data_IF_960630746186
#
_entry.id   IF_960630746186
#
_cell.length_a   1.000
_cell.length_b   1.000
_cell.length_c   1.000
_cell.angle_alpha   90.00
_cell.angle_beta   90.00
_cell.angle_gamma   90.00
#
_symmetry.space_group_name_H-M   'P 1'
#
loop_
_entity.id
_entity.type
_entity.pdbx_description
1 polymer ?
#
# COMPACT_ATOMS: atom_id res chain seq x y z
N UNK A 1 -4.95 -21.76 -8.71
CA UNK A 1 -6.30 -21.72 -9.11
C UNK A 1 -6.45 -20.53 -8.92
N UNK A 2 -7.76 -19.73 -9.79
CA UNK A 2 -8.76 -18.66 -10.23
C UNK A 2 -9.58 -19.41 -9.09
N UNK A 3 -9.87 -18.81 -7.50
CA UNK A 3 -11.01 -19.86 -6.86
C UNK A 3 -12.41 -18.37 -6.50
N UNK A 4 -12.08 -17.20 -7.31
CA UNK A 4 -12.79 -16.67 -6.73
C UNK A 4 -12.86 -15.09 -7.67
N UNK A 5 -13.81 -15.09 -8.70
CA UNK A 5 -14.05 -13.61 -9.50
C UNK A 5 -14.93 -12.83 -9.07
N UNK A 6 -14.75 -10.89 -8.67
CA UNK A 6 -15.73 -10.63 -8.71
C UNK A 6 -15.87 -9.05 -9.39
N UNK A 7 -17.08 -8.87 -9.70
CA UNK A 7 -16.60 -7.78 -10.75
C UNK A 7 -18.16 -6.75 -9.76
N UNK A 8 -17.83 -5.45 -9.31
CA UNK A 8 -18.67 -4.51 -9.14
C UNK A 8 -18.35 -3.16 -9.64
N UNK A 9 -19.37 -2.10 -9.46
CA UNK A 9 -19.32 -0.72 -9.68
C UNK A 9 -18.06 0.01 -9.18
N UNK A 10 -18.56 -0.46 -7.17
CA UNK A 10 -17.78 0.23 -6.47
C UNK A 10 -16.68 -0.78 -6.00
N UNK A 11 -15.88 -0.50 -4.70
CA UNK A 11 -14.97 -1.32 -3.69
C UNK A 11 -13.78 -1.42 -4.82
N UNK A 12 -13.50 -2.76 -4.55
CA UNK A 12 -12.03 -3.62 -5.62
C UNK A 12 -12.49 -3.36 -6.92
N UNK A 13 -13.96 -3.21 -7.39
CA UNK A 13 -13.73 -3.06 -8.74
C UNK A 13 -14.44 -4.42 -9.87
N UNK A 14 -12.79 -4.64 -10.56
CA UNK A 14 -12.72 -6.01 -11.10
C UNK A 14 -11.72 -6.88 -9.92
N UNK A 15 -12.30 -7.42 -9.25
CA UNK A 15 -10.86 -8.52 -8.25
C UNK A 15 -11.03 -9.85 -8.77
N UNK A 16 -9.41 -10.35 -8.80
CA UNK A 16 -9.40 -11.91 -9.12
C UNK A 16 -8.09 -12.32 -7.88
N UNK A 17 -9.23 -13.92 -7.58
CA UNK A 17 -8.78 -14.42 -6.19
C UNK A 17 -8.12 -15.44 -6.73
N UNK A 18 -7.20 -15.59 -5.96
CA UNK A 18 -6.01 -16.65 -7.05
C UNK A 18 -5.59 -17.95 -5.28
N UNK A 19 -6.23 -19.35 -5.31
CA UNK A 19 -5.37 -19.83 -4.16
C UNK A 19 -4.63 -20.48 -4.37
N UNK A 20 -3.66 -20.50 -3.47
CA UNK A 20 -2.41 -21.84 -3.46
C UNK A 20 -2.23 -22.84 -2.96
N UNK A 21 -1.44 -24.03 -3.28
CA UNK A 21 -1.46 -24.86 -3.11
C UNK A 21 -1.39 -24.73 -1.30
N UNK A 22 -0.09 -23.95 -0.90
CA UNK A 22 -0.29 -23.84 0.95
C UNK A 22 -1.48 -23.45 1.29
N UNK A 23 -2.64 -22.88 0.76
CA UNK A 23 -3.80 -22.63 1.72
C UNK A 23 -3.45 -20.90 1.48
N UNK A 24 -2.81 -20.29 1.07
CA UNK A 24 -3.04 -18.45 0.82
C UNK A 24 -3.67 -18.13 -0.32
N UNK A 25 -4.65 -17.26 -0.17
CA UNK A 25 -5.18 -16.66 -1.47
C UNK A 25 -4.24 -14.98 -1.61
N UNK A 26 -4.51 -15.05 -2.64
CA UNK A 26 -3.45 -13.62 -3.46
C UNK A 26 -5.16 -13.28 -4.24
N UNK A 27 -5.12 -11.45 -3.65
CA UNK A 27 -6.13 -11.00 -4.88
C UNK A 27 -5.40 -9.76 -5.69
N UNK A 28 -6.09 -9.48 -6.42
CA UNK A 28 -5.73 -8.51 -7.50
C UNK A 28 -6.64 -7.85 -7.82
N UNK A 29 -7.19 -6.45 -7.49
CA UNK A 29 -8.21 -5.65 -7.46
C UNK A 29 -7.84 -4.19 -8.24
N UNK A 30 -8.95 -3.78 -8.68
CA UNK A 30 -8.64 -2.48 -9.52
C UNK A 30 -8.21 -3.17 -10.81
N UNK A 31 -8.72 -3.93 -11.44
CA UNK A 31 -8.31 -4.14 -12.64
C UNK A 31 -8.87 -3.85 -14.09
N UNK A 32 -8.32 -3.47 -15.04
CA UNK A 32 -8.60 -2.88 -16.27
C UNK A 32 -9.52 -4.15 -16.79
N UNK A 33 -8.68 -5.18 -16.85
CA UNK A 33 -9.05 -6.35 -17.89
C UNK A 33 -8.38 -7.91 -17.71
N UNK A 34 -9.66 -8.62 -17.61
CA UNK A 34 -8.71 -10.51 -17.15
C UNK A 34 -7.87 -10.67 -18.21
N UNK A 35 -7.00 -11.75 -18.16
CA UNK A 35 -6.61 -12.54 -19.01
C UNK A 35 -7.63 -13.46 -20.30
N UNK A 36 -7.36 -12.94 -21.25
CA UNK A 36 -8.83 -13.60 -22.21
C UNK A 36 -9.30 -15.08 -22.15
N UNK A 37 -8.45 -16.10 -21.01
CA UNK A 37 -9.25 -16.94 -20.56
C UNK A 37 -10.27 -16.95 -19.44
N UNK A 38 -9.75 -16.13 -19.16
CA UNK A 38 -10.69 -15.65 -17.37
C UNK A 38 -11.73 -14.50 -17.70
N UNK A 39 -11.17 -13.68 -18.91
CA UNK A 39 -12.41 -13.13 -19.73
C UNK A 39 -13.91 -13.46 -19.95
N UNK A 40 -13.43 -14.43 -21.01
CA UNK A 40 -13.99 -15.46 -21.67
C UNK A 40 -15.03 -16.25 -20.56
N UNK A 41 -14.49 -16.79 -19.86
CA UNK A 41 -15.38 -17.45 -18.68
C UNK A 41 -16.49 -16.29 -18.32
N UNK A 42 -15.56 -15.03 -17.94
CA UNK A 42 -17.11 -14.06 -17.16
C UNK A 42 -17.57 -13.78 -17.98
N UNK A 43 -17.31 -13.06 -19.38
CA UNK A 43 -18.44 -13.16 -19.98
C UNK A 43 -19.65 -13.64 -20.33
N UNK A 44 -19.30 -15.35 -21.04
CA UNK A 44 -20.05 -16.25 -20.88
C UNK A 44 -21.13 -16.41 -19.18
N UNK A 45 -20.67 -16.16 -18.31
CA UNK A 45 -21.54 -16.16 -17.01
C UNK A 45 -22.64 -15.08 -16.92
N UNK A 46 -21.89 -13.52 -17.52
CA UNK A 46 -22.36 -11.98 -17.41
C UNK A 46 -23.65 -11.89 -18.33
N UNK A 47 -23.37 -12.63 -19.61
CA UNK A 47 -24.43 -12.88 -20.51
C UNK A 47 -25.85 -13.68 -19.89
N UNK A 48 -25.27 -14.66 -19.68
CA UNK A 48 -26.36 -15.69 -19.01
C UNK A 48 -27.15 -15.41 -17.53
N UNK A 49 -26.12 -14.16 -16.75
CA UNK A 49 -27.06 -13.48 -15.73
C UNK A 49 -27.63 -12.36 -16.23
N UNK A 50 -27.48 -11.70 -17.55
CA UNK A 50 -27.93 -10.49 -17.79
C UNK A 50 -27.57 -9.20 -17.20
N UNK A 51 -26.06 -9.34 -16.16
CA UNK A 51 -25.68 -8.29 -15.05
C UNK A 51 -24.26 -8.38 -15.36
N UNK A 52 -23.87 -6.94 -15.02
CA UNK A 52 -22.51 -6.60 -15.34
C UNK A 52 -22.24 -6.90 -14.04
N UNK A 53 -22.32 -6.86 -12.61
CA UNK A 53 -22.01 -7.20 -11.69
C UNK A 53 -22.17 -8.26 -11.45
N UNK A 54 -21.08 -9.07 -11.05
CA UNK A 54 -21.25 -10.71 -10.57
C UNK A 54 -19.76 -11.41 -9.79
N UNK A 55 -20.55 -12.01 -9.20
CA UNK A 55 -19.59 -12.84 -8.18
C UNK A 55 -19.53 -14.53 -8.71
N UNK A 56 -18.48 -15.24 -9.00
CA UNK A 56 -18.72 -16.54 -9.36
C UNK A 56 -16.94 -17.34 -8.68
N UNK A 57 -17.37 -18.36 -8.59
CA UNK A 57 -16.56 -19.74 -7.53
C UNK A 57 -16.19 -20.83 -8.40
N UNK A 58 -15.03 -20.47 -9.77
CA UNK A 58 -15.15 -21.34 -10.73
C UNK A 58 -13.86 -22.94 -9.70
N UNK A 59 -14.46 -23.96 -10.34
CA UNK A 59 -13.97 -24.64 -9.63
C UNK A 59 -12.36 -25.29 -9.83
N UNK A 60 -12.07 -25.51 -9.32
CA UNK A 60 -10.20 -25.89 -8.82
C UNK A 60 -9.56 -26.09 -10.41
N UNK A 61 -10.83 -26.93 -11.27
CA UNK A 61 -9.90 -27.29 -12.13
C UNK A 61 -10.16 -26.60 -13.71
N UNK A 62 -11.31 -25.49 -13.65
CA UNK A 62 -11.65 -24.80 -14.71
C UNK A 62 -10.54 -23.81 -14.86
N UNK A 63 -10.21 -23.15 -13.85
CA UNK A 63 -9.35 -21.63 -14.53
C UNK A 63 -7.62 -22.08 -13.75
N UNK A 64 -6.99 -23.05 -13.97
CA UNK A 64 -5.80 -23.47 -13.48
C UNK A 64 -4.75 -22.33 -14.33
N UNK A 65 -3.93 -21.89 -13.03
CA UNK A 65 -2.95 -20.50 -13.65
C UNK A 65 -1.79 -20.76 -13.14
N UNK A 66 -0.46 -20.60 -13.56
CA UNK A 66 0.72 -21.32 -13.07
C UNK A 66 1.55 -19.65 -12.90
N UNK A 67 2.55 -19.53 -11.52
CA UNK A 67 3.07 -18.90 -11.72
C UNK A 67 3.97 -18.21 -13.13
N UNK A 68 3.87 -16.64 -13.10
CA UNK A 68 4.31 -16.32 -14.27
C UNK A 68 2.98 -16.08 -15.02
N UNK A 69 2.35 -16.48 -15.07
CA UNK A 69 0.90 -16.19 -15.83
C UNK A 69 0.37 -15.11 -15.81
N UNK A 70 0.29 -14.06 -16.94
CA UNK A 70 -0.36 -13.05 -17.02
C UNK A 70 -2.28 -13.23 -16.58
N UNK A 71 -2.46 -13.13 -15.62
CA UNK A 71 -3.74 -13.35 -15.28
C UNK A 71 -4.63 -11.99 -15.49
N UNK A 72 -3.94 -10.66 -15.51
CA UNK A 72 -4.96 -9.44 -15.49
C UNK A 72 -4.40 -8.26 -15.93
N UNK A 73 -4.98 -7.31 -16.26
CA UNK A 73 -3.91 -5.92 -16.39
C UNK A 73 -4.25 -5.09 -15.32
N UNK A 74 -3.75 -4.30 -14.65
CA UNK A 74 -4.20 -3.31 -14.02
C UNK A 74 -4.84 -2.30 -14.31
N UNK A 75 -5.87 -1.54 -13.51
CA UNK A 75 -6.95 -0.52 -14.32
C UNK A 75 -7.13 0.54 -12.85
N UNK A 76 -7.75 0.93 -13.23
CA UNK A 76 -8.73 2.13 -11.98
C UNK A 76 -10.38 1.49 -12.19
N UNK A 77 -10.54 0.58 -12.20
CA UNK A 77 -11.95 0.25 -12.11
C UNK A 77 -12.64 0.08 -10.47
N UNK A 78 -13.65 0.33 -9.91
CA UNK A 78 -14.34 0.39 -8.21
C UNK A 78 -13.95 1.72 -7.65
N UNK A 79 -13.92 1.75 -6.86
CA UNK A 79 -13.21 2.95 -5.78
C UNK A 79 -11.89 3.00 -5.65
N UNK A 80 -11.26 3.30 -6.94
CA UNK A 80 -9.97 3.80 -6.88
C UNK A 80 -9.84 5.40 -7.77
N UNK A 81 -8.68 6.00 -6.89
CA UNK A 81 -8.71 7.63 -6.89
C UNK A 81 -7.69 7.77 -8.08
N UNK A 82 -7.10 6.71 -8.32
CA UNK A 82 -5.86 6.67 -9.85
C UNK A 82 -5.27 4.99 -10.33
N UNK A 83 -4.72 5.13 -11.65
CA UNK A 83 -4.25 3.87 -11.79
C UNK A 83 -3.24 2.89 -11.00
N UNK A 84 -3.86 2.30 -10.44
CA UNK A 84 -2.88 1.00 -9.56
C UNK A 84 -3.38 -0.35 -9.76
N UNK A 85 -2.00 -0.89 -8.75
CA UNK A 85 -2.67 -2.90 -8.16
C UNK A 85 -3.14 -2.61 -7.22
N UNK A 86 -4.09 -3.21 -6.50
CA UNK A 86 -4.15 -3.21 -4.89
C UNK A 86 -4.10 -5.22 -4.78
N UNK A 87 -2.70 -5.14 -4.54
CA UNK A 87 -2.58 -6.53 -4.12
C UNK A 87 -2.53 -6.87 -2.35
N UNK A 88 -3.10 -7.77 -2.55
CA UNK A 88 -3.16 -8.23 -0.88
C UNK A 88 -2.87 -10.63 -1.04
N UNK A 89 -2.44 -10.61 0.15
CA UNK A 89 -2.44 -12.15 0.93
C UNK A 89 -3.21 -12.45 2.00
N UNK A 90 -3.72 -13.28 1.88
CA UNK A 90 -5.29 -13.81 2.70
C UNK A 90 -4.83 -14.95 3.38
N UNK A 91 -5.21 -15.70 4.04
CA UNK A 91 -4.83 -16.86 5.14
C UNK A 91 -6.54 -17.15 4.89
N UNK A 92 -6.62 -18.77 5.07
CA UNK A 92 -7.53 -19.17 4.59
C UNK A 92 -8.91 -18.69 5.39
N UNK A 93 -8.78 -18.09 6.23
CA UNK A 93 -9.81 -17.29 7.23
C UNK A 93 -10.25 -16.13 6.06
N UNK A 94 -9.62 -16.12 5.28
CA UNK A 94 -9.89 -14.73 4.42
C UNK A 94 -9.15 -12.98 5.01
N UNK A 95 -8.52 -13.47 6.07
CA UNK A 95 -8.01 -12.21 6.84
C UNK A 95 -6.71 -11.93 5.66
N UNK A 96 -6.18 -10.49 5.82
CA UNK A 96 -5.30 -9.82 5.01
C UNK A 96 -4.23 -10.11 5.90
N UNK A 97 -2.98 -10.51 5.11
CA UNK A 97 -1.64 -10.62 6.09
C UNK A 97 -1.00 -9.29 4.96
N UNK A 98 0.01 -8.83 5.94
CA UNK A 98 1.16 -8.23 5.18
C UNK A 98 2.00 -8.74 3.96
N UNK A 99 1.38 -8.76 3.06
CA UNK A 99 2.85 -9.39 1.85
C UNK A 99 4.28 -9.67 1.92
N UNK A 100 4.34 -7.86 2.58
CA UNK A 100 6.22 -8.21 3.09
C UNK A 100 6.76 -9.22 3.55
N UNK A 101 5.53 -10.43 4.21
CA UNK A 101 6.00 -11.01 4.67
C UNK A 101 6.22 -12.50 4.15
N UNK A 102 5.91 -11.98 3.18
CA UNK A 102 6.11 -13.69 1.51
C UNK A 102 6.99 -13.22 0.41
N UNK A 103 8.32 -12.36 1.01
CA UNK A 103 9.31 -12.12 0.49
C UNK A 103 9.25 -11.50 -0.66
N UNK A 104 8.32 -10.37 -0.47
CA UNK A 104 8.71 -8.83 -1.21
C UNK A 104 8.53 -7.77 -0.84
N UNK A 105 10.22 -8.15 -1.18
CA UNK A 105 11.49 -6.86 -0.58
C UNK A 105 11.46 -6.14 -1.18
N UNK A 106 10.95 -4.55 -0.99
CA UNK A 106 10.83 -3.52 -1.49
C UNK A 106 12.54 -2.93 -0.78
N UNK A 107 13.29 -2.23 -1.30
CA UNK A 107 14.61 -1.59 -0.78
C UNK A 107 14.01 -0.14 -1.01
N UNK A 108 14.41 0.34 0.18
CA UNK A 108 13.69 1.63 0.59
C UNK A 108 15.10 2.02 0.01
N UNK A 109 14.98 3.08 -0.73
CA UNK A 109 15.89 4.04 -1.66
C UNK A 109 15.67 5.15 -1.54
N UNK A 110 14.66 5.67 -0.90
CA UNK A 110 14.70 7.08 -0.75
C UNK A 110 14.71 7.81 0.84
N UNK A 111 15.74 8.74 0.48
CA UNK A 111 15.73 9.15 2.04
C UNK A 111 14.95 10.20 2.16
N UNK A 112 14.92 9.95 3.44
CA UNK A 112 13.86 10.95 3.93
C UNK A 112 13.97 12.49 4.31
N UNK A 113 12.96 13.04 3.56
CA UNK A 113 13.05 14.57 3.52
C UNK A 113 12.63 15.20 5.20
N UNK A 114 13.41 15.63 5.58
CA UNK A 114 13.21 16.62 6.65
C UNK A 114 12.50 17.67 6.42
N UNK A 115 11.25 18.00 7.46
CA UNK A 115 10.43 19.58 6.69
C UNK A 115 10.96 20.05 8.12
N UNK A 116 10.65 19.55 9.24
CA UNK A 116 10.88 20.57 10.54
C UNK A 116 11.77 19.74 11.47
N UNK A 117 12.31 20.96 12.18
CA UNK A 117 13.59 20.11 13.61
C UNK A 117 12.83 21.37 14.67
N UNK A 118 12.26 20.69 15.89
CA UNK A 118 11.86 21.19 16.99
C UNK A 118 12.88 21.22 18.24
N UNK A 119 13.32 21.83 19.28
CA UNK A 119 13.83 21.88 20.81
C UNK A 119 12.83 22.02 21.68
N UNK A 120 12.88 21.29 22.34
CA UNK A 120 11.80 21.00 23.39
C UNK A 120 12.53 21.41 24.85
N UNK A 121 12.37 22.47 25.46
CA UNK A 121 12.92 22.33 26.99
C UNK A 121 12.22 20.88 27.90
N UNK A 122 12.95 20.15 28.33
CA UNK A 122 12.29 19.04 29.14
C UNK A 122 12.46 18.97 30.39
N UNK A 123 13.64 19.48 31.06
CA UNK A 123 13.66 19.87 32.47
C UNK A 123 13.26 21.04 32.88
N UNK A 124 12.39 21.46 34.13
CA UNK A 124 12.04 22.86 35.01
C UNK A 124 12.85 23.72 34.71
N UNK A 125 13.85 23.40 34.63
CA UNK A 125 15.41 24.24 34.51
C UNK A 125 15.76 24.83 32.79
N UNK A 126 15.05 23.58 32.18
CA UNK A 126 15.84 23.98 30.81
C UNK A 126 15.01 25.42 29.59
N UNK A 127 15.92 25.70 29.14
CA UNK A 127 15.97 27.03 28.70
C UNK A 127 16.61 26.88 26.94
N UNK A 128 15.93 27.23 25.92
CA UNK A 128 16.70 27.08 24.78
C UNK A 128 16.33 28.85 24.48
N UNK A 129 17.71 29.52 24.12
CA UNK A 129 17.52 30.90 23.67
C UNK A 129 16.56 31.83 24.53
N UNK A 130 17.22 31.24 26.06
CA UNK A 130 16.56 31.93 27.45
C UNK A 130 15.29 32.03 27.48
N UNK A 131 13.91 31.02 26.92
CA UNK A 131 13.01 30.56 26.73
C UNK A 131 12.48 29.09 27.17
N UNK A 132 12.03 28.78 28.16
CA UNK A 132 11.52 27.44 28.59
C UNK A 132 10.20 27.15 27.28
N UNK A 133 10.37 27.46 26.69
CA UNK A 133 8.98 27.08 25.35
C UNK A 133 9.46 26.50 24.05
N UNK A 134 8.80 25.35 23.54
CA UNK A 134 9.02 24.79 22.18
C UNK A 134 9.60 25.96 21.12
N UNK A 135 10.98 25.65 20.79
CA UNK A 135 11.65 26.71 19.34
C UNK A 135 11.56 25.66 18.18
N UNK A 136 11.04 26.05 17.46
CA UNK A 136 11.50 25.87 15.49
C UNK A 136 12.50 26.32 15.43
N UNK A 137 13.11 25.12 14.96
CA UNK A 137 14.48 25.50 14.24
C UNK A 137 14.33 25.83 12.89
N UNK A 138 15.91 26.71 12.62
CA UNK A 138 15.46 27.15 10.91
C UNK A 138 16.02 25.53 10.00
N UNK A 139 15.62 24.75 9.38
CA UNK A 139 16.17 23.87 9.00
C UNK A 139 16.87 24.68 7.22
N UNK A 140 18.51 24.20 7.36
CA UNK A 140 19.00 25.03 6.40
C UNK A 140 19.88 23.37 5.67
N UNK A 141 19.35 23.58 4.19
CA UNK A 141 19.70 22.00 3.53
C UNK A 141 21.31 22.36 3.04
N UNK A 142 21.97 21.65 2.93
CA UNK A 142 23.12 21.52 2.75
C UNK A 142 23.52 20.84 1.29
N UNK A 143 24.45 20.94 0.13
CA UNK A 143 24.76 20.37 -1.05
C UNK A 143 24.72 18.69 -0.91
N UNK A 144 25.39 18.26 -0.07
CA UNK A 144 25.89 17.21 0.23
C UNK A 144 24.10 16.08 0.68
N UNK A 145 23.18 16.47 0.68
CA UNK A 145 21.36 15.99 1.12
C UNK A 145 21.51 16.22 2.84
N UNK A 146 22.46 16.69 3.53
CA UNK A 146 22.43 16.50 5.16
C UNK A 146 21.56 18.33 5.22
N UNK A 147 20.97 17.92 6.42
CA UNK A 147 20.39 19.60 6.80
C UNK A 147 21.12 19.96 8.08
N UNK A 148 21.32 21.17 8.67
CA UNK A 148 21.85 21.87 9.70
C UNK A 148 20.53 22.74 9.92
N UNK A 149 20.95 23.51 11.27
CA UNK A 149 19.85 24.51 11.65
C UNK A 149 20.79 25.43 12.10
N UNK A 150 20.31 26.27 12.50
CA UNK A 150 21.05 27.69 13.32
C UNK A 150 21.59 27.23 14.91
N UNK A 151 22.47 27.97 15.26
CA UNK A 151 23.17 27.93 16.69
C UNK A 151 21.95 28.23 17.49
N UNK A 152 21.86 27.68 18.59
CA UNK A 152 20.75 27.99 19.45
C UNK A 152 22.09 28.05 21.25
N UNK A 153 21.52 28.80 21.87
CA UNK A 153 22.23 28.61 23.19
C UNK A 153 20.91 27.84 24.05
N UNK A 154 21.78 26.81 24.66
CA UNK A 154 20.59 26.13 25.11
C UNK A 154 21.30 25.56 26.94
N UNK A 155 20.29 25.59 27.94
CA UNK A 155 20.62 25.03 29.14
C UNK A 155 20.07 24.12 29.93
N UNK A 156 19.90 23.10 30.30
CA UNK A 156 19.21 22.30 31.18
C UNK A 156 19.09 20.46 30.28
N UNK A 157 17.97 19.54 30.29
CA UNK A 157 17.83 18.44 29.77
C UNK A 157 16.73 19.19 28.11
N UNK A 158 17.41 19.08 27.15
CA UNK A 158 16.72 19.33 25.76
C UNK A 158 16.55 18.11 25.01
N UNK A 159 15.05 17.99 24.52
CA UNK A 159 14.56 16.90 23.45
C UNK A 159 14.22 18.10 22.24
N UNK A 160 14.61 17.12 21.03
CA UNK A 160 14.26 17.19 19.76
C UNK A 160 13.33 16.47 19.70
N UNK A 161 12.73 17.17 17.85
CA UNK A 161 11.39 16.96 17.73
C UNK A 161 11.93 16.67 15.82
N UNK A 162 12.12 15.76 15.50
CA UNK A 162 11.63 15.76 13.66
C UNK A 162 10.40 15.00 13.02
N UNK A 163 10.35 16.49 11.97
CA UNK A 163 9.21 15.75 10.97
C UNK A 163 9.57 15.72 10.00
N UNK A 164 9.60 14.25 9.41
CA UNK A 164 9.85 13.86 8.35
C UNK A 164 8.83 13.14 7.43
N UNK A 165 9.19 13.31 5.91
CA UNK A 165 8.20 12.19 5.26
C UNK A 165 9.13 11.27 4.27
#
# INVERSE_FOLDING_TARGET
>A
FVSRIKISHGGYGKALYITHPNGYTTVYAHLQKFAPKIEAYIKEHQYGQESYEIEVFPGAVELLVKQGDVVAYSGNSGGSEGPHLHFEIRDNEERPINPMLFGIDIKDTTKPIIKEVYAYPISDDAHINRTNEMCKLRLIPQQNGDYTVENITAFGTIGFGIVST
#
